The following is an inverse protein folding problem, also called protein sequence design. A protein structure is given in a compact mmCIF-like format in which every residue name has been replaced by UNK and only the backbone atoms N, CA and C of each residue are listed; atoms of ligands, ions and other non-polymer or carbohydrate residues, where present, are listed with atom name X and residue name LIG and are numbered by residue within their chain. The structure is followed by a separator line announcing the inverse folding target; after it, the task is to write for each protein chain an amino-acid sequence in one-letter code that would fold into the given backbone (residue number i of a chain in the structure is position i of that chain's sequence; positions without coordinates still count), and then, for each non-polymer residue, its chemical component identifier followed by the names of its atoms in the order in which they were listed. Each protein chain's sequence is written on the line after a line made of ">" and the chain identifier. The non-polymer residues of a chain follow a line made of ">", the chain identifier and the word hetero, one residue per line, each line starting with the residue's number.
data_IF_635264439935
#
_entry.id   IF_635264439935
#
_cell.length_a   1.000
_cell.length_b   1.000
_cell.length_c   1.000
_cell.angle_alpha   90.00
_cell.angle_beta   90.00
_cell.angle_gamma   90.00
#
_symmetry.space_group_name_H-M   'P 1'
#
loop_
_entity.id
_entity.type
_entity.pdbx_description
1 polymer ?
#
# COMPACT_ATOMS: atom_id res chain seq x y z
N UNK A 1 19.09 11.15 -22.37
CA UNK A 1 19.71 10.59 -21.14
C UNK A 1 18.97 10.55 -19.86
N UNK A 2 19.51 9.19 -19.54
CA UNK A 2 18.27 8.29 -18.19
C UNK A 2 18.78 9.51 -16.73
N UNK A 3 17.44 9.60 -16.36
CA UNK A 3 18.23 9.77 -14.77
C UNK A 3 18.52 8.61 -14.23
N UNK A 4 19.72 8.69 -13.69
CA UNK A 4 20.51 7.32 -12.89
C UNK A 4 19.38 7.93 -11.17
N UNK A 5 18.89 6.88 -10.96
CA UNK A 5 17.86 6.52 -10.01
C UNK A 5 19.08 6.05 -8.73
N UNK A 6 19.76 7.17 -8.34
CA UNK A 6 20.77 6.72 -7.11
C UNK A 6 19.81 5.67 -5.76
N UNK A 7 20.18 4.44 -5.89
CA UNK A 7 19.48 4.29 -4.64
C UNK A 7 19.48 4.58 -3.25
N UNK A 8 18.42 4.17 -2.55
CA UNK A 8 18.10 4.30 -1.52
C UNK A 8 18.33 3.40 -0.88
N UNK A 9 18.85 3.40 0.70
CA UNK A 9 18.36 2.09 1.61
C UNK A 9 17.00 1.68 1.71
N UNK A 10 17.37 0.12 1.79
CA UNK A 10 15.64 -0.61 1.64
C UNK A 10 15.27 -0.04 3.03
N UNK A 11 14.17 0.45 3.49
CA UNK A 11 13.71 0.53 4.80
C UNK A 11 12.80 -0.85 4.77
N UNK A 12 12.52 -1.27 6.45
CA UNK A 12 12.13 -2.01 6.77
C UNK A 12 10.51 -1.42 6.98
N UNK A 13 9.04 -1.81 5.96
CA UNK A 13 8.28 -1.65 6.68
C UNK A 13 7.00 -2.89 6.68
N UNK A 14 5.90 -2.80 6.71
CA UNK A 14 5.02 -4.22 7.03
C UNK A 14 4.48 -4.38 4.89
N UNK A 15 4.94 -3.52 4.48
CA UNK A 15 4.63 -3.61 2.92
C UNK A 15 5.56 -4.17 2.04
N UNK A 16 6.09 -4.98 2.52
CA UNK A 16 7.23 -5.88 1.79
C UNK A 16 7.08 -6.13 0.43
N UNK A 17 6.22 -6.21 0.03
CA UNK A 17 5.77 -6.39 -1.89
C UNK A 17 6.95 -5.25 -2.24
N UNK A 18 6.54 -4.40 -1.97
CA UNK A 18 6.56 -2.64 -2.54
C UNK A 18 7.86 -2.12 -1.49
N UNK A 19 8.99 -2.53 -1.04
CA UNK A 19 10.05 -2.79 0.22
C UNK A 19 11.16 -2.76 -1.06
N UNK A 20 11.12 -1.83 -2.38
CA UNK A 20 12.28 -1.80 -3.56
C UNK A 20 13.23 -0.67 -3.45
N UNK A 21 13.84 -0.63 -2.99
CA UNK A 21 15.55 0.11 -3.13
C UNK A 21 15.29 0.80 -4.19
N UNK A 22 15.46 -0.43 -5.55
CA UNK A 22 16.22 0.02 -6.84
C UNK A 22 15.02 -0.59 -7.56
N UNK A 23 13.93 -0.05 -7.73
CA UNK A 23 12.51 -0.53 -8.87
C UNK A 23 13.74 -0.61 -10.39
N UNK A 24 13.78 -1.59 -10.76
CA UNK A 24 13.75 -2.45 -12.32
C UNK A 24 12.87 -1.84 -13.56
N UNK A 25 11.92 -1.36 -12.90
CA UNK A 25 10.86 -0.17 -14.28
C UNK A 25 10.82 1.13 -13.91
N UNK A 26 11.91 1.20 -12.83
CA UNK A 26 11.58 2.77 -12.50
C UNK A 26 11.46 4.04 -13.62
N UNK A 27 11.94 3.79 -15.19
CA UNK A 27 12.14 4.50 -16.17
C UNK A 27 10.66 4.16 -16.78
N UNK A 28 10.21 3.13 -16.48
CA UNK A 28 8.49 3.11 -17.01
C UNK A 28 7.29 3.86 -15.71
N UNK A 29 7.90 3.53 -15.06
CA UNK A 29 6.75 4.24 -13.80
C UNK A 29 7.19 6.08 -14.26
N UNK A 30 8.15 6.54 -14.07
CA UNK A 30 8.39 7.64 -14.53
C UNK A 30 7.37 8.14 -15.62
N UNK A 31 7.45 7.44 -16.89
CA UNK A 31 6.75 7.73 -17.58
C UNK A 31 5.30 7.76 -17.57
N UNK A 32 4.81 6.70 -17.12
CA UNK A 32 3.32 6.13 -16.78
C UNK A 32 2.67 7.30 -16.01
N UNK A 33 3.90 8.54 -14.84
CA UNK A 33 3.05 9.68 -14.35
C UNK A 33 2.95 10.54 -15.11
N UNK A 34 4.00 10.68 -16.35
CA UNK A 34 4.69 12.07 -17.19
C UNK A 34 2.92 12.27 -18.50
N UNK A 35 2.96 10.72 -18.65
CA UNK A 35 1.65 10.47 -19.55
C UNK A 35 0.75 10.99 -18.69
N UNK A 36 0.10 10.29 -17.93
CA UNK A 36 -1.44 10.11 -17.00
C UNK A 36 -1.40 11.50 -16.61
N UNK A 37 -0.45 12.31 -16.11
CA UNK A 37 -0.50 13.66 -15.34
C UNK A 37 -0.71 13.21 -14.24
N UNK A 38 -0.54 11.98 -13.47
CA UNK A 38 -0.34 11.37 -12.20
C UNK A 38 0.77 11.84 -11.18
N UNK A 39 0.02 11.28 -10.15
CA UNK A 39 1.14 11.67 -8.45
C UNK A 39 1.14 10.09 -8.00
N UNK A 40 2.92 10.61 -7.10
CA UNK A 40 3.02 9.51 -6.45
C UNK A 40 2.97 9.96 -4.96
N UNK A 41 2.20 9.16 -4.11
CA UNK A 41 2.15 9.60 -2.57
C UNK A 41 2.75 8.36 -1.90
N UNK A 42 3.12 8.80 -0.61
CA UNK A 42 3.67 8.07 0.54
C UNK A 42 2.64 7.36 1.28
N UNK A 43 2.67 6.57 2.04
CA UNK A 43 2.01 6.51 3.48
C UNK A 43 2.55 5.51 4.20
N UNK A 44 2.45 5.63 5.45
CA UNK A 44 3.38 5.19 6.53
C UNK A 44 2.36 3.77 6.75
N UNK A 45 2.93 2.82 7.47
CA UNK A 45 3.05 1.46 8.32
C UNK A 45 1.60 1.59 8.89
N UNK A 46 0.90 2.91 9.60
CA UNK A 46 0.12 2.84 10.54
C UNK A 46 -0.99 3.15 9.88
N UNK A 47 -0.96 3.96 8.70
CA UNK A 47 -1.78 3.85 7.75
C UNK A 47 -2.14 2.82 7.09
N UNK A 48 -1.34 2.15 6.62
CA UNK A 48 -1.33 0.60 5.96
C UNK A 48 -2.24 -0.11 7.20
N UNK A 49 -2.05 -0.21 8.12
CA UNK A 49 -2.63 -1.09 9.60
C UNK A 49 -4.85 -0.36 9.48
N UNK A 50 -4.40 0.85 9.33
CA UNK A 50 -6.11 1.39 9.11
C UNK A 50 -6.66 1.29 7.92
N UNK A 51 -6.07 0.84 6.94
CA UNK A 51 -6.59 0.61 5.81
C UNK A 51 -6.60 -1.13 5.78
N UNK A 52 -5.58 -1.78 6.29
CA UNK A 52 -6.30 -3.38 6.25
C UNK A 52 -7.70 -3.59 7.46
N UNK A 53 -7.85 -2.85 8.31
CA UNK A 53 -9.04 -2.55 9.39
C UNK A 53 -10.16 -2.42 8.75
N UNK A 54 -10.21 -1.28 7.71
CA UNK A 54 -11.30 -0.48 6.73
C UNK A 54 -11.64 -1.36 5.95
N UNK A 55 -10.55 -2.37 5.01
CA UNK A 55 -11.11 -3.23 4.16
C UNK A 55 -11.45 -4.40 5.02
N UNK A 56 -11.20 -5.33 6.33
CA UNK A 56 -11.68 -6.26 6.57
C UNK A 56 -13.26 -5.60 6.92
N UNK A 57 -13.44 -4.41 7.77
CA UNK A 57 -14.73 -3.94 7.79
C UNK A 57 -15.55 -4.07 6.65
N UNK A 58 -15.01 -4.28 5.44
CA UNK A 58 -15.54 -4.18 4.35
C UNK A 58 -16.01 -5.41 3.54
N UNK A 59 -15.42 -6.95 4.66
CA UNK A 59 -15.46 -8.48 4.14
C UNK A 59 -14.17 -8.43 2.91
N UNK A 60 -13.30 -7.39 2.57
CA UNK A 60 -12.34 -7.93 1.94
C UNK A 60 -11.10 -8.08 2.53
N UNK A 61 -10.63 -9.27 2.53
CA UNK A 61 -9.14 -10.07 3.14
C UNK A 61 -8.12 -9.64 2.31
N UNK A 62 -6.93 -8.33 2.28
CA UNK A 62 -6.27 -7.91 2.02
C UNK A 62 -5.01 -8.27 2.62
N UNK A 63 -3.45 -8.45 2.09
CA UNK A 63 -2.14 -8.23 2.78
C UNK A 63 -1.98 -7.12 2.38
N UNK A 64 -0.62 -6.54 3.48
CA UNK A 64 -0.15 -5.16 3.71
C UNK A 64 0.01 -4.41 2.78
N UNK A 65 0.72 -4.87 1.69
CA UNK A 65 1.47 -4.56 -0.02
C UNK A 65 0.40 -3.51 -0.60
N UNK A 66 -0.85 -4.69 -0.78
CA UNK A 66 -2.25 -5.04 -1.46
C UNK A 66 -2.86 -3.46 -0.71
N UNK A 67 -2.49 -3.39 -0.11
CA UNK A 67 -3.31 -2.36 1.32
C UNK A 67 -3.04 -1.14 1.38
N UNK A 68 -2.06 -0.83 0.80
CA UNK A 68 -1.32 0.27 0.74
C UNK A 68 -1.83 1.66 -0.64
N UNK A 69 -2.68 1.04 -0.84
CA UNK A 69 -3.25 1.32 -2.11
C UNK A 69 -4.27 2.10 -1.76
N UNK A 70 -5.07 1.32 -0.65
CA UNK A 70 -6.36 2.00 0.00
C UNK A 70 -6.02 2.69 1.11
N UNK A 71 -4.43 2.70 1.56
CA UNK A 71 -4.03 3.81 2.99
C UNK A 71 -3.81 4.99 2.10
N UNK A 72 -3.38 4.87 0.92
CA UNK A 72 -2.93 6.11 -0.17
C UNK A 72 -4.68 6.90 -0.65
N UNK A 73 -5.96 6.34 0.04
CA UNK A 73 -7.32 6.84 -0.82
C UNK A 73 -7.24 8.56 -0.03
N UNK A 74 -6.92 8.62 0.97
CA UNK A 74 -7.28 10.09 1.91
C UNK A 74 -6.90 10.80 1.08
N UNK A 75 -5.48 10.90 0.73
CA UNK A 75 -4.53 11.92 0.24
C UNK A 75 -5.30 11.73 -1.13
N UNK A 76 -5.33 10.65 -1.80
CA UNK A 76 -6.16 10.67 -3.19
C UNK A 76 -7.52 11.94 -3.67
N UNK A 77 -7.85 11.31 -2.26
CA UNK A 77 -9.35 12.16 -2.89
C UNK A 77 -9.12 13.72 -2.93
N UNK A 78 -8.13 14.17 -2.12
CA UNK A 78 -7.59 15.52 -2.68
C UNK A 78 -7.25 15.71 -4.27
N UNK A 79 -6.83 15.06 -5.01
CA UNK A 79 -6.38 15.41 -6.33
C UNK A 79 -7.65 15.09 -7.17
N UNK A 80 -8.63 14.65 -6.79
CA UNK A 80 -10.19 14.45 -7.66
C UNK A 80 -11.10 15.12 -7.56
N UNK A 81 -11.72 15.69 -8.43
CA UNK A 81 -12.96 16.53 -8.43
C UNK A 81 -14.03 15.51 -7.42
N UNK A 82 -15.10 15.91 -7.33
CA UNK A 82 -16.84 15.92 -6.45
C UNK A 82 -17.29 15.21 -7.77
N UNK A 83 -17.19 13.72 -7.88
CA UNK A 83 -17.87 12.80 -9.22
C UNK A 83 -16.74 12.03 -9.45
N UNK A 84 -15.75 11.70 -9.18
CA UNK A 84 -14.82 10.68 -10.03
C UNK A 84 -14.89 9.12 -9.64
N UNK A 85 -14.79 8.42 -10.36
CA UNK A 85 -14.84 6.75 -10.05
C UNK A 85 -13.33 6.67 -9.19
N UNK A 86 -13.16 5.96 -8.65
CA UNK A 86 -11.76 5.75 -8.45
C UNK A 86 -11.23 3.96 -8.20
N UNK A 87 -10.55 3.48 -8.64
CA UNK A 87 -10.19 2.06 -9.36
C UNK A 87 -9.12 1.74 -8.01
N UNK A 88 -9.04 1.05 -6.84
CA UNK A 88 -8.16 0.61 -6.18
C UNK A 88 -7.63 -0.87 -6.55
N UNK A 89 -6.49 -0.57 -6.97
CA UNK A 89 -6.14 -2.04 -7.38
C UNK A 89 -5.01 -2.82 -5.74
N UNK A 90 -6.25 -3.83 -5.59
CA UNK A 90 -5.56 -5.36 -4.59
C UNK A 90 -5.29 -6.20 -4.66
N UNK A 91 -3.90 -6.22 -4.74
CA UNK A 91 -2.85 -6.86 -5.62
C UNK A 91 -2.76 -8.22 -5.20
N UNK A 92 -3.31 -8.59 -3.27
CA UNK A 92 -2.76 -9.61 -2.68
C UNK A 92 -3.82 -9.99 -1.94
N UNK A 93 -3.87 -11.11 -1.57
CA UNK A 93 -4.67 -11.89 -0.42
C UNK A 93 -4.30 -12.05 0.72
N UNK A 94 -5.08 -11.52 1.72
CA UNK A 94 -4.86 -11.70 3.09
C UNK A 94 -4.14 -13.00 3.28
N UNK A 95 -4.57 -14.06 2.93
CA UNK A 95 -4.00 -15.05 2.66
C UNK A 95 -2.43 -15.60 2.60
N UNK A 96 -2.12 -14.98 2.10
CA UNK A 96 -0.23 -14.79 1.88
C UNK A 96 0.33 -14.14 3.08
N UNK A 97 -0.32 -14.05 3.92
CA UNK A 97 0.12 -13.07 4.98
C UNK A 97 -0.54 -13.34 6.22
N UNK A 98 -1.27 -13.97 6.48
CA UNK A 98 -2.40 -15.03 7.50
C UNK A 98 -1.57 -14.91 9.03
N UNK A 99 -0.38 -15.33 9.49
CA UNK A 99 0.51 -15.11 10.69
C UNK A 99 0.90 -13.73 10.80
N UNK A 100 1.49 -12.65 9.53
CA UNK A 100 1.59 -11.34 9.90
C UNK A 100 0.41 -10.84 10.12
N UNK A 101 -0.74 -10.73 9.46
CA UNK A 101 -1.86 -9.98 9.33
C UNK A 101 -2.40 -10.09 11.18
N UNK A 102 -2.39 -11.77 11.37
CA UNK A 102 -2.83 -12.22 13.00
C UNK A 102 -1.99 -11.04 13.95
N UNK A 103 -0.61 -10.52 13.37
CA UNK A 103 0.38 -9.94 14.55
C UNK A 103 -0.09 -8.28 14.20
N UNK A 104 0.22 -8.09 12.91
CA UNK A 104 -0.74 -6.54 12.61
C UNK A 104 -1.80 -6.39 13.42
N UNK A 105 -2.75 -7.34 13.62
CA UNK A 105 -4.18 -6.88 13.54
C UNK A 105 -4.61 -7.29 14.94
N UNK A 106 -3.89 -7.74 15.59
CA UNK A 106 -3.87 -8.51 17.24
C UNK A 106 -4.38 -7.56 18.00
N UNK A 107 -5.60 -7.46 18.27
CA UNK A 107 -6.58 -6.58 19.69
C UNK A 107 -5.67 -6.98 21.24
N UNK A 108 -5.44 -5.72 21.28
CA UNK A 108 -4.84 -5.53 22.76
C UNK A 108 -5.47 -6.21 24.16
N UNK A 109 -5.24 -7.41 24.32
CA UNK A 109 -5.98 -8.68 24.82
C UNK A 109 -6.09 -9.68 24.89
N UNK A 110 -5.94 -10.07 23.32
CA UNK A 110 -6.77 -11.28 22.75
C UNK A 110 -5.28 -12.16 23.28
N UNK A 111 -4.96 -13.08 24.58
CA UNK A 111 -4.27 -13.91 24.98
C UNK A 111 -5.65 -15.06 24.40
N UNK A 112 -5.71 -15.74 23.40
CA UNK A 112 -5.99 -16.89 23.19
C UNK A 112 -5.19 -18.13 23.70
N UNK A 113 -5.94 -18.19 25.10
CA UNK A 113 -5.39 -19.68 25.59
C UNK A 113 -6.51 -20.66 25.50
N UNK A 114 -6.13 -21.64 24.82
CA UNK A 114 -6.44 -22.85 24.21
C UNK A 114 -6.23 -23.79 24.40
#
# INVERSE_FOLDING_TARGET
>A
PGADFDSTTGQETLAEGIAIARPVRAKQILRALKDSQGTIVSVSDDEIKAALRKLGKMGLYVEPTGAAAMAAFDQAVNFTSKRETIVIALTGHGLKAAEKLDRILSLPGSTAQG
#
